data_IF_058927079937
#
_entry.id   IF_058927079937
#
_cell.length_a   1.000
_cell.length_b   1.000
_cell.length_c   1.000
_cell.angle_alpha   90.00
_cell.angle_beta   90.00
_cell.angle_gamma   90.00
#
_symmetry.space_group_name_H-M   'P 1'
#
loop_
_entity.id
_entity.type
_entity.pdbx_description
1 polymer ?
#
# COMPACT_ATOMS: atom_id res chain seq x y z
N UNK A 1 -3.95 29.49 16.93
CA UNK A 1 -2.91 27.91 16.96
C UNK A 1 -3.82 27.57 15.53
N UNK A 2 -5.05 27.57 15.67
CA UNK A 2 -5.23 26.98 14.24
C UNK A 2 -4.90 27.25 12.80
N UNK A 3 -4.52 28.54 12.70
CA UNK A 3 -4.18 29.23 11.29
C UNK A 3 -2.49 29.20 10.80
N UNK A 4 -2.45 28.86 11.74
CA UNK A 4 -0.27 28.43 11.49
C UNK A 4 -0.39 26.83 11.43
N UNK A 5 -1.28 26.28 12.04
CA UNK A 5 -1.44 24.24 11.47
C UNK A 5 -1.92 24.65 10.12
N UNK A 6 -3.05 25.59 9.41
CA UNK A 6 -3.49 25.30 8.32
C UNK A 6 -2.36 25.78 7.11
N UNK A 7 -1.59 26.77 7.70
CA UNK A 7 -0.78 27.33 6.45
C UNK A 7 0.80 25.81 6.71
N UNK A 8 0.57 25.42 7.47
CA UNK A 8 1.91 24.57 7.63
C UNK A 8 1.56 22.87 7.10
N UNK A 9 0.03 22.44 6.67
CA UNK A 9 -0.36 21.66 6.02
C UNK A 9 0.16 22.10 4.94
N UNK A 10 -0.82 23.75 4.27
CA UNK A 10 -0.79 23.96 2.90
C UNK A 10 0.47 23.89 2.52
N UNK A 11 1.72 24.29 2.88
CA UNK A 11 3.21 23.49 2.48
C UNK A 11 3.26 22.58 2.22
N UNK A 12 3.35 21.82 2.87
CA UNK A 12 3.95 20.38 3.43
C UNK A 12 3.12 19.66 1.84
N UNK A 13 1.71 20.10 1.59
CA UNK A 13 0.99 19.43 0.09
C UNK A 13 1.68 20.18 -0.67
N UNK A 14 1.95 21.38 -1.01
CA UNK A 14 2.97 22.07 -2.02
C UNK A 14 3.72 21.51 -2.62
N UNK A 15 4.88 21.29 -1.19
CA UNK A 15 5.57 20.19 -1.63
C UNK A 15 6.11 19.09 -2.22
N UNK A 16 5.19 18.05 -1.63
CA UNK A 16 4.42 17.07 -1.86
C UNK A 16 4.51 16.76 -3.23
N UNK A 17 3.22 17.65 -3.79
CA UNK A 17 3.10 17.82 -4.81
C UNK A 17 3.99 17.75 -5.71
N UNK A 18 4.67 18.97 -5.97
CA UNK A 18 5.70 19.53 -6.66
C UNK A 18 6.75 18.27 -6.67
N UNK A 19 7.12 17.38 -5.60
CA UNK A 19 8.12 16.19 -5.71
C UNK A 19 7.69 15.13 -6.04
N UNK A 20 6.34 14.95 -6.28
CA UNK A 20 5.73 13.97 -7.14
C UNK A 20 5.91 14.25 -8.45
N UNK A 21 5.77 15.21 -8.90
CA UNK A 21 5.82 15.49 -10.45
C UNK A 21 7.33 15.56 -10.91
N UNK A 22 8.30 15.31 -10.19
CA UNK A 22 9.51 15.52 -10.07
C UNK A 22 9.87 13.73 -10.52
N UNK A 23 9.29 13.04 -9.30
CA UNK A 23 9.18 11.18 -9.53
C UNK A 23 8.96 10.82 -10.63
N UNK A 24 7.92 11.66 -11.26
CA UNK A 24 7.40 11.22 -12.73
C UNK A 24 8.72 10.95 -13.76
N UNK A 25 9.35 12.10 -13.82
CA UNK A 25 10.21 12.14 -14.72
C UNK A 25 11.82 11.52 -14.76
N UNK A 26 12.12 11.42 -13.11
CA UNK A 26 13.67 10.95 -12.82
C UNK A 26 13.27 10.27 -11.19
N UNK A 27 14.43 9.23 -11.17
CA UNK A 27 14.42 8.98 -9.77
C UNK A 27 14.75 9.95 -8.69
N UNK A 28 14.67 9.97 -7.51
CA UNK A 28 14.49 11.09 -6.24
C UNK A 28 16.03 11.14 -6.13
N UNK A 29 17.04 10.39 -6.78
CA UNK A 29 18.67 10.37 -6.35
C UNK A 29 19.38 11.85 -6.75
N UNK A 30 18.15 12.16 -8.46
CA UNK A 30 18.23 12.97 -9.14
C UNK A 30 17.46 14.32 -9.10
N UNK A 31 16.69 14.14 -8.04
CA UNK A 31 15.94 15.46 -7.63
C UNK A 31 16.63 16.44 -6.40
N UNK A 32 16.55 17.65 -6.85
CA UNK A 32 17.10 18.26 -6.02
C UNK A 32 16.57 19.73 -5.32
N UNK A 33 16.43 19.95 -4.00
CA UNK A 33 15.31 20.63 -3.07
C UNK A 33 14.94 22.28 -4.11
N UNK A 34 15.97 22.67 -5.10
CA UNK A 34 16.33 23.52 -5.74
C UNK A 34 15.21 23.61 -6.74
N UNK A 35 15.01 22.03 -7.37
CA UNK A 35 13.96 21.95 -8.13
C UNK A 35 12.55 21.62 -7.41
N UNK A 36 12.21 21.36 -5.86
CA UNK A 36 11.36 21.30 -5.46
C UNK A 36 10.47 22.67 -5.11
N UNK A 37 11.69 23.35 -4.37
CA UNK A 37 11.03 24.69 -4.14
C UNK A 37 10.85 25.50 -4.88
N UNK A 38 11.87 25.47 -6.50
CA UNK A 38 10.93 26.29 -7.92
C UNK A 38 9.88 25.81 -8.29
N UNK A 39 9.30 24.53 -8.42
CA UNK A 39 8.10 23.82 -8.92
C UNK A 39 7.19 24.63 -7.61
N UNK A 40 7.50 24.28 -6.33
CA UNK A 40 6.42 24.40 -5.32
C UNK A 40 6.25 26.10 -5.16
N UNK A 41 7.26 27.11 -5.52
CA UNK A 41 7.47 28.47 -5.37
C UNK A 41 7.42 28.90 -4.16
N UNK A 42 8.56 27.77 -3.42
CA UNK A 42 8.43 28.47 -2.07
C UNK A 42 10.57 28.26 -1.85
N UNK A 43 10.20 29.27 -1.04
CA UNK A 43 12.23 29.14 -0.37
C UNK A 43 12.84 28.22 0.07
N UNK A 44 14.00 27.57 0.25
CA UNK A 44 14.30 26.76 0.44
C UNK A 44 14.90 26.51 1.92
N UNK A 45 14.85 27.70 2.50
CA UNK A 45 14.44 28.21 4.05
C UNK A 45 12.91 27.06 4.71
N UNK A 46 11.93 27.26 3.44
CA UNK A 46 10.69 26.70 4.21
C UNK A 46 11.10 25.05 4.05
N UNK A 47 11.46 24.93 3.03
CA UNK A 47 11.81 23.57 2.63
C UNK A 47 12.46 22.97 4.01
N UNK A 48 13.68 23.37 4.41
CA UNK A 48 14.21 22.62 5.03
C UNK A 48 13.61 22.91 6.69
N UNK A 49 12.49 23.85 6.91
CA UNK A 49 11.40 23.69 8.16
C UNK A 49 10.87 22.21 8.09
N UNK A 50 10.34 21.88 6.87
CA UNK A 50 9.62 21.21 6.98
C UNK A 50 10.91 19.49 6.86
N UNK A 51 11.29 19.55 6.14
CA UNK A 51 12.22 18.05 5.77
C UNK A 51 13.80 18.55 5.39
N UNK A 52 14.77 17.39 5.91
CA UNK A 52 15.84 17.71 5.81
C UNK A 52 16.60 18.01 4.74
N UNK A 53 15.80 16.63 3.57
CA UNK A 53 16.55 16.82 2.33
C UNK A 53 15.23 15.87 1.50
N UNK A 54 15.45 15.10 0.25
CA UNK A 54 14.48 15.08 -0.74
C UNK A 54 14.26 13.35 -0.27
N UNK A 55 14.98 13.14 0.62
CA UNK A 55 14.68 11.51 0.79
C UNK A 55 13.88 11.33 1.70
N UNK A 56 13.70 12.26 2.96
CA UNK A 56 13.11 12.50 3.98
C UNK A 56 11.79 12.81 3.59
N UNK A 57 11.77 13.64 2.49
CA UNK A 57 10.07 13.89 2.09
C UNK A 57 9.65 12.55 0.92
N UNK A 58 10.62 11.85 0.39
CA UNK A 58 9.70 10.73 0.06
C UNK A 58 9.38 10.22 1.31
N UNK A 59 9.82 9.75 2.16
CA UNK A 59 9.70 9.12 3.59
C UNK A 59 7.99 9.60 4.04
N UNK A 60 8.44 10.81 4.32
CA UNK A 60 6.88 11.47 4.25
C UNK A 60 5.36 11.01 3.56
N UNK A 61 6.00 11.21 2.65
CA UNK A 61 5.09 10.58 1.57
C UNK A 61 4.14 8.95 1.81
N UNK A 62 5.41 7.96 1.82
CA UNK A 62 5.48 6.33 1.91
C UNK A 62 4.57 6.33 3.29
N UNK A 63 5.28 6.97 4.57
CA UNK A 63 4.93 6.81 5.85
C UNK A 63 3.26 7.02 5.29
N UNK A 64 2.67 8.16 5.10
CA UNK A 64 1.23 8.96 4.94
C UNK A 64 0.40 7.52 4.23
N UNK A 65 0.75 7.08 3.16
CA UNK A 65 0.37 5.93 2.69
C UNK A 65 0.28 4.61 3.54
N UNK A 66 1.53 4.40 4.26
CA UNK A 66 1.18 3.38 5.02
C UNK A 66 0.20 3.35 6.14
N UNK A 67 0.09 4.42 6.77
CA UNK A 67 -0.57 5.03 7.62
C UNK A 67 -2.50 5.22 7.02
N UNK A 68 -2.22 5.53 5.75
CA UNK A 68 -3.61 4.74 5.49
C UNK A 68 -4.15 3.76 4.72
N UNK A 69 -2.86 2.66 4.59
CA UNK A 69 -3.22 1.74 4.18
C UNK A 69 -3.49 0.55 5.42
N UNK A 70 -3.14 1.25 6.73
CA UNK A 70 -3.26 0.13 8.27
C UNK A 70 -4.37 0.59 8.36
N UNK A 71 -5.57 1.90 8.00
CA UNK A 71 -6.79 1.85 8.85
C UNK A 71 -7.68 0.90 7.63
N UNK A 72 -7.12 0.34 6.87
CA UNK A 72 -7.90 -0.87 5.97
C UNK A 72 -7.82 -2.65 6.84
N UNK A 73 -6.79 -2.64 7.43
CA UNK A 73 -6.12 -3.59 8.26
C UNK A 73 -7.32 -4.15 8.62
N UNK A 74 -8.41 -3.66 9.54
CA UNK A 74 -9.22 -3.77 10.22
C UNK A 74 -10.25 -4.88 9.29
N UNK A 75 -10.29 -4.93 8.34
CA UNK A 75 -11.02 -5.30 7.64
C UNK A 75 -10.25 -7.17 7.01
N UNK A 76 -9.16 -7.65 7.82
CA UNK A 76 -8.61 -8.35 7.34
C UNK A 76 -8.67 -9.82 8.46
N UNK A 77 -9.57 -9.70 8.87
CA UNK A 77 -10.59 -10.55 9.78
C UNK A 77 -11.33 -11.13 9.22
N UNK A 78 -11.56 -11.74 7.76
CA UNK A 78 -12.23 -12.22 7.36
C UNK A 78 -11.84 -13.07 6.05
N UNK A 79 -12.09 -14.21 6.22
CA UNK A 79 -12.06 -14.82 4.42
C UNK A 79 -13.21 -14.30 3.31
N UNK A 80 -13.96 -13.34 3.31
CA UNK A 80 -14.74 -12.59 2.71
C UNK A 80 -13.60 -10.87 2.34
N UNK A 81 -13.03 -10.97 1.21
CA UNK A 81 -11.41 -9.59 1.51
C UNK A 81 -12.36 -8.70 0.69
N UNK A 82 -13.60 -8.31 0.34
CA UNK A 82 -14.84 -7.03 -0.36
C UNK A 82 -14.82 -6.43 0.46
N UNK A 83 -14.29 -5.68 1.47
CA UNK A 83 -14.54 -4.56 2.60
C UNK A 83 -12.78 -4.36 2.49
N UNK A 84 -12.08 -5.15 2.06
CA UNK A 84 -10.22 -4.80 2.47
C UNK A 84 -10.25 -4.55 1.03
N UNK A 85 -10.46 -4.76 0.01
CA UNK A 85 -9.99 -4.21 -1.43
C UNK A 85 -10.96 -3.50 -1.75
N UNK A 86 -11.87 -2.88 -1.10
CA UNK A 86 -13.14 -1.70 -1.42
C UNK A 86 -11.60 -0.63 -0.68
N UNK A 87 -11.90 -1.24 0.54
CA UNK A 87 -11.01 0.10 1.04
C UNK A 87 -9.34 0.42 0.83
N UNK A 88 -8.65 -0.29 0.21
CA UNK A 88 -7.72 -0.37 -0.89
C UNK A 88 -8.07 1.17 -2.00
N UNK A 89 -9.05 0.42 -2.67
CA UNK A 89 -9.33 1.27 -3.96
C UNK A 89 -9.75 2.62 -3.07
N UNK A 90 -10.80 2.49 -1.63
CA UNK A 90 -10.95 3.81 -1.58
C UNK A 90 -9.53 4.87 -1.26
N UNK A 91 -8.55 4.05 -0.46
CA UNK A 91 -6.97 4.83 -0.42
C UNK A 91 -6.36 5.49 -1.74
N UNK A 92 -6.22 4.39 -2.57
CA UNK A 92 -5.53 4.46 -3.68
C UNK A 92 -6.10 6.08 -4.60
N UNK A 93 -7.60 6.53 -4.39
CA UNK A 93 -8.59 7.29 -5.06
C UNK A 93 -8.11 8.69 -4.16
N UNK A 94 -8.32 8.20 -2.64
CA UNK A 94 -7.51 9.42 -1.61
C UNK A 94 -6.04 9.87 -2.06
N UNK A 95 -5.36 8.87 -2.28
CA UNK A 95 -3.99 9.19 -2.75
C UNK A 95 -3.14 8.65 -3.99
N UNK A 96 -4.18 9.22 -5.13
CA UNK A 96 -4.19 8.86 -6.84
C UNK A 96 -2.92 9.48 -6.98
N UNK A 97 -2.23 10.38 -6.93
CA UNK A 97 -0.86 11.43 -7.38
C UNK A 97 0.16 10.05 -6.48
N UNK A 98 0.57 10.27 -5.17
CA UNK A 98 1.34 9.47 -4.84
C UNK A 98 1.49 7.41 -5.07
N UNK A 99 0.22 7.19 -5.16
CA UNK A 99 -0.21 5.62 -5.46
C UNK A 99 0.49 5.70 -6.62
N UNK A 100 -0.08 6.02 -7.74
CA UNK A 100 0.59 5.64 -9.14
C UNK A 100 2.07 6.39 -9.67
N UNK A 101 2.85 6.85 -8.84
CA UNK A 101 4.00 7.23 -8.75
C UNK A 101 4.87 6.20 -8.13
N UNK A 102 4.57 5.58 -6.61
CA UNK A 102 4.96 4.88 -5.69
C UNK A 102 4.29 3.40 -5.76
N UNK A 103 3.48 2.81 -6.62
CA UNK A 103 2.81 1.98 -6.35
C UNK A 103 2.81 1.68 -7.52
N UNK A 104 1.54 1.88 -8.03
CA UNK A 104 1.06 1.35 -9.61
C UNK A 104 2.07 1.40 -10.31
N UNK A 105 1.79 0.28 -11.26
CA UNK A 105 3.09 0.09 -12.60
C UNK A 105 4.24 -0.13 -11.70
N UNK A 106 4.62 -0.29 -10.39
CA UNK A 106 6.14 -0.60 -9.94
C UNK A 106 5.98 -1.80 -8.36
N UNK A 107 5.76 -2.86 -9.05
CA UNK A 107 5.91 -3.97 -8.58
C UNK A 107 6.86 -4.18 -7.48
N UNK A 108 8.05 -3.98 -7.70
CA UNK A 108 9.51 -3.80 -6.88
C UNK A 108 8.69 -2.75 -5.45
N UNK A 109 7.70 -1.97 -5.72
CA UNK A 109 7.66 -0.71 -5.08
C UNK A 109 7.93 -1.10 -3.22
N UNK A 110 9.04 -0.25 -2.54
CA UNK A 110 9.55 -0.24 -0.93
C UNK A 110 7.86 -0.38 -0.26
N UNK A 111 7.19 0.82 -0.83
CA UNK A 111 5.93 0.61 0.02
C UNK A 111 4.97 -0.48 0.06
N UNK A 112 4.51 -0.99 -1.35
CA UNK A 112 3.62 -2.34 -1.63
C UNK A 112 4.40 -3.35 -0.34
N UNK A 113 5.63 -3.63 -0.78
CA UNK A 113 6.48 -4.69 0.26
C UNK A 113 6.11 -4.26 1.71
N UNK A 114 6.01 -3.12 2.59
CA UNK A 114 6.00 -2.80 3.88
C UNK A 114 4.54 -3.15 3.80
N UNK A 115 3.32 -2.45 2.61
CA UNK A 115 2.30 -3.08 3.19
C UNK A 115 2.04 -4.49 3.19
N UNK A 116 2.50 -5.45 2.87
CA UNK A 116 2.30 -6.88 2.55
C UNK A 116 2.78 -7.29 4.27
N UNK A 117 4.15 -6.63 4.36
CA UNK A 117 4.75 -7.64 5.63
C UNK A 117 4.00 -6.73 6.73
N UNK A 118 3.11 -5.42 7.07
CA UNK A 118 2.49 -5.39 8.05
C UNK A 118 1.30 -5.55 8.42
N UNK A 119 0.46 -6.37 7.11
CA UNK A 119 -0.55 -7.69 7.08
C UNK A 119 -0.59 -8.70 7.94
N UNK A 120 0.68 -9.29 7.51
CA UNK A 120 1.31 -10.51 7.65
C UNK A 120 0.41 -11.05 9.10
N UNK A 121 0.89 -10.54 10.49
CA UNK A 121 0.79 -10.90 11.26
C UNK A 121 -0.72 -10.93 11.67
N UNK A 122 -1.70 -9.93 11.71
CA UNK A 122 -2.55 -10.14 12.09
C UNK A 122 -3.62 -11.36 10.94
N UNK A 123 -3.03 -11.20 9.65
CA UNK A 123 -3.83 -12.37 8.72
C UNK A 123 -3.77 -13.84 9.31
N UNK A 124 -2.14 -13.92 9.63
CA UNK A 124 -1.75 -15.75 9.86
C UNK A 124 -2.23 -15.50 11.45
N UNK A 125 -2.22 -14.63 12.48
CA UNK A 125 -2.98 -14.94 13.77
C UNK A 125 -4.25 -15.42 13.35
N UNK A 126 -5.30 -14.54 12.20
CA UNK A 126 -6.66 -15.05 11.93
C UNK A 126 -6.71 -15.99 11.12
N UNK A 127 -6.00 -16.18 10.05
CA UNK A 127 -5.84 -18.25 9.49
C UNK A 127 -5.56 -19.30 10.52
N UNK A 128 -4.71 -18.88 11.54
CA UNK A 128 -4.49 -20.15 12.25
C UNK A 128 -5.29 -20.04 13.01
N UNK A 129 -6.35 -19.60 13.15
CA UNK A 129 -7.63 -19.88 14.56
C UNK A 129 -8.60 -20.13 13.46
N UNK A 130 -9.20 -19.83 12.08
CA UNK A 130 -9.97 -20.66 11.13
C UNK A 130 -9.58 -22.06 10.50
N UNK A 131 -8.52 -22.12 10.45
CA UNK A 131 -7.97 -23.23 9.37
C UNK A 131 -6.59 -24.57 10.58
N UNK A 132 -7.36 -24.88 11.45
CA UNK A 132 -6.42 -25.38 12.71
C UNK A 132 -5.94 -27.18 12.30
N UNK A 133 -6.28 -27.50 10.82
CA UNK A 133 -5.40 -28.29 10.32
C UNK A 133 -4.35 -27.79 9.51
N UNK A 134 -3.84 -26.66 9.31
CA UNK A 134 -2.60 -25.97 8.76
C UNK A 134 -1.86 -25.94 9.56
N UNK A 135 -0.45 -26.51 9.77
CA UNK A 135 0.50 -25.77 9.86
C UNK A 135 1.11 -24.23 10.12
N UNK A 136 2.01 -23.99 10.89
CA UNK A 136 2.07 -22.75 11.10
C UNK A 136 3.25 -22.37 9.52
N UNK A 137 4.01 -23.68 8.90
CA UNK A 137 4.94 -23.41 7.87
C UNK A 137 4.19 -23.15 6.98
N UNK A 138 2.78 -23.91 6.31
CA UNK A 138 1.69 -23.81 5.56
C UNK A 138 1.04 -22.16 5.55
N UNK A 139 1.15 -22.00 7.00
CA UNK A 139 0.15 -20.45 6.75
C UNK A 139 1.12 -19.86 6.68
N UNK A 140 2.20 -19.73 6.78
CA UNK A 140 3.40 -18.63 6.01
C UNK A 140 3.68 -18.58 4.87
N UNK A 141 3.81 -19.63 4.12
CA UNK A 141 4.13 -20.29 2.66
C UNK A 141 2.40 -19.54 1.76
N UNK A 142 1.47 -19.96 2.79
CA UNK A 142 -0.27 -20.04 2.24
C UNK A 142 -0.21 -18.06 2.00
N UNK A 143 0.18 -17.33 3.16
CA UNK A 143 0.43 -16.11 2.95
C UNK A 143 1.30 -14.81 2.65
N UNK A 144 2.74 -15.77 1.91
CA UNK A 144 3.02 -15.10 0.90
C UNK A 144 2.98 -15.82 -0.35
N UNK A 145 2.37 -16.49 -1.20
CA UNK A 145 1.37 -16.77 -2.15
C UNK A 145 0.45 -15.94 -2.36
N UNK A 146 -0.40 -15.58 -1.65
CA UNK A 146 -1.61 -14.95 -1.39
C UNK A 146 -1.22 -13.41 -1.71
N UNK A 147 -0.88 -13.03 -0.78
CA UNK A 147 -0.42 -11.31 -0.66
C UNK A 147 0.58 -10.78 -2.00
N UNK A 148 1.51 -11.86 -2.35
CA UNK A 148 2.12 -11.38 -3.47
C UNK A 148 1.54 -11.05 -4.83
N UNK A 149 0.99 -12.34 -4.71
CA UNK A 149 0.25 -13.13 -6.44
C UNK A 149 -1.00 -11.94 -6.14
N UNK A 150 -1.65 -11.89 -5.07
CA UNK A 150 -3.06 -10.95 -5.22
C UNK A 150 -2.64 -9.31 -5.56
N UNK A 151 -1.77 -8.87 -4.54
CA UNK A 151 -1.13 -7.45 -4.89
C UNK A 151 -1.02 -7.31 -6.09
N UNK A 152 -0.06 -8.13 -6.89
CA UNK A 152 0.33 -8.45 -8.19
C UNK A 152 -0.77 -7.53 -8.81
N UNK A 153 -2.06 -8.46 -8.91
CA UNK A 153 -2.89 -8.64 -10.00
C UNK A 153 -4.07 -7.20 -9.31
N UNK A 154 -3.76 -6.74 -8.16
CA UNK A 154 -4.35 -5.62 -7.65
C UNK A 154 -3.79 -4.15 -8.27
N UNK A 155 -2.60 -4.11 -8.39
CA UNK A 155 -1.54 -3.36 -8.68
C UNK A 155 -1.67 -3.16 -10.41
N UNK A 156 -1.44 -4.19 -11.11
CA UNK A 156 -1.66 -4.38 -12.70
C UNK A 156 -2.68 -4.14 -13.45
N UNK A 157 -4.14 -4.69 -12.13
CA UNK A 157 -5.11 -4.56 -13.30
C UNK A 157 -5.94 -3.15 -12.72
N UNK A 158 -5.31 -2.53 -11.22
CA UNK A 158 -5.94 -1.38 -11.33
C UNK A 158 -6.78 -0.13 -12.18
N UNK A 159 -5.81 -0.12 -13.01
CA UNK A 159 -6.37 0.67 -14.44
C UNK A 159 -7.28 0.03 -15.18
N UNK A 160 -7.33 -1.12 -15.52
CA UNK A 160 -7.88 -2.69 -16.47
C UNK A 160 -8.84 -3.31 -16.21
N UNK A 161 -9.08 -3.28 -15.21
CA UNK A 161 -10.39 -4.25 -14.61
C UNK A 161 -11.26 -3.23 -13.35
N UNK A 162 -12.74 -3.73 -13.36
CA UNK A 162 -13.47 -2.69 -12.66
C UNK A 162 -13.01 -3.26 -11.09
N UNK A 163 -13.38 -2.31 -10.50
CA UNK A 163 -13.46 -2.55 -8.79
C UNK A 163 -14.42 -4.47 -8.65
N UNK A 164 -15.29 -4.24 -9.10
CA UNK A 164 -16.57 -5.38 -9.23
C UNK A 164 -15.88 -6.48 -9.70
N UNK A 165 -14.84 -6.50 -10.68
CA UNK A 165 -14.38 -7.61 -11.25
C UNK A 165 -13.50 -8.49 -10.24
N UNK A 166 -12.61 -7.48 -9.84
CA UNK A 166 -11.19 -7.23 -8.88
C UNK A 166 -11.67 -8.25 -7.86
N UNK A 167 -12.96 -7.52 -7.19
CA UNK A 167 -13.71 -8.19 -5.87
C UNK A 167 -14.29 -9.80 -6.16
N UNK A 168 -14.76 -9.80 -6.88
CA UNK A 168 -14.85 -11.12 -7.43
C UNK A 168 -13.88 -12.19 -7.65
N UNK A 169 -12.77 -11.75 -8.37
CA UNK A 169 -11.80 -12.77 -8.71
C UNK A 169 -11.09 -12.96 -7.57
N UNK A 170 -10.46 -11.76 -6.49
CA UNK A 170 -9.70 -12.32 -5.55
C UNK A 170 -10.58 -12.67 -4.43
N UNK A 171 -11.45 -12.77 -4.29
CA UNK A 171 -12.36 -13.74 -3.67
C UNK A 171 -12.86 -14.83 -3.83
N UNK A 172 -12.69 -15.03 -4.65
CA UNK A 172 -12.84 -16.57 -5.48
C UNK A 172 -11.36 -17.22 -5.57
N UNK A 173 -10.42 -16.47 -5.67
CA UNK A 173 -8.98 -16.85 -5.59
C UNK A 173 -8.66 -17.45 -3.87
N UNK A 174 -8.88 -16.50 -3.05
CA UNK A 174 -8.85 -16.62 -1.79
C UNK A 174 -9.34 -18.06 -0.88
N UNK A 175 -10.63 -17.82 -1.45
CA UNK A 175 -11.95 -19.00 -1.10
C UNK A 175 -11.21 -20.23 -1.43
N UNK A 176 -11.00 -20.63 -3.02
CA UNK A 176 -10.22 -21.53 -3.72
C UNK A 176 -9.06 -22.05 -2.84
N UNK A 177 -8.06 -21.21 -2.09
CA UNK A 177 -6.74 -21.53 -1.30
C UNK A 177 -7.15 -21.96 -0.30
N UNK A 178 -8.20 -21.24 0.70
CA UNK A 178 -8.12 -21.53 2.04
C UNK A 178 -9.12 -22.93 2.00
N UNK A 179 -9.87 -23.52 1.32
CA UNK A 179 -10.42 -24.77 0.87
C UNK A 179 -9.53 -25.86 0.81
N UNK A 180 -8.51 -25.76 0.36
CA UNK A 180 -7.49 -27.16 0.41
C UNK A 180 -6.93 -27.31 2.12
N UNK A 181 -7.43 -26.70 2.65
CA UNK A 181 -7.26 -26.74 4.15
C UNK A 181 -7.67 -27.05 5.04
N UNK A 182 -9.01 -27.18 4.69
CA UNK A 182 -10.48 -26.90 5.14
C UNK A 182 -11.27 -28.66 4.92
N UNK A 183 -10.14 -29.23 4.04
CA UNK A 183 -10.89 -30.89 4.08
C UNK A 183 -9.12 -31.46 4.95
N UNK A 184 -10.01 -32.77 5.67
CA UNK A 184 -8.85 -33.38 6.49
C UNK A 184 -7.67 -33.91 5.34
N UNK A 185 -6.76 -33.54 5.62
CA UNK A 185 -5.50 -34.11 4.08
C UNK A 185 -5.57 -35.38 4.18
N UNK A 186 -6.09 -36.48 3.26
CA UNK A 186 -5.15 -37.58 2.61
C UNK A 186 -3.94 -37.42 2.75
N UNK A 187 -2.76 -38.59 3.68
CA UNK A 187 -1.63 -38.11 3.54
C UNK A 187 -1.60 -38.51 2.38
N UNK A 188 -0.34 -38.09 1.51
CA UNK A 188 0.17 -37.94 0.65
C UNK A 188 0.94 -39.60 0.45
N UNK A 189 0.44 -40.22 -0.43
CA UNK A 189 0.60 -41.69 -0.10
C UNK A 189 2.44 -41.73 -1.23
#
# INVERSE_FOLDING_TARGET
MEKMDARKRYTQMVLKQSFLKLLKEKPVKRITVKEVCALAQLNRATFYAHYSDCFALMESIENELIDAFEKSLRYVNSFDVTALIEAIYDMVDQNQTACRVLILGNINSTVLMRMIALAKADSIAYWRKELPGASETELEMMYTHLSNGLMHVVVEGYDKYSKEEMVRFVNRVVKASLSLFQSPQRPLA
#
